data_IF_866811602106
#
_entry.id   IF_866811602106
#
_cell.length_a   1.000
_cell.length_b   1.000
_cell.length_c   1.000
_cell.angle_alpha   90.00
_cell.angle_beta   90.00
_cell.angle_gamma   90.00
#
_symmetry.space_group_name_H-M   'P 1'
#
loop_
_entity.id
_entity.type
_entity.pdbx_description
1 polymer ?
#
# COMPACT_ATOMS: atom_id res chain seq x y z
N UNK A 1 16.42 8.96 9.98
CA UNK A 1 16.95 8.70 8.66
C UNK A 1 15.81 8.84 7.54
N UNK A 2 16.15 9.77 6.90
CA UNK A 2 15.15 10.18 5.36
C UNK A 2 15.61 8.49 4.50
N UNK A 3 14.23 7.87 4.67
CA UNK A 3 14.19 6.57 3.90
C UNK A 3 13.72 7.22 2.31
N UNK A 4 15.34 7.09 1.50
CA UNK A 4 15.01 7.74 0.21
C UNK A 4 14.21 6.34 -0.52
N UNK A 5 13.86 7.23 -1.24
CA UNK A 5 12.55 5.96 -1.87
C UNK A 5 12.97 5.29 -2.80
N UNK A 6 13.17 4.16 -2.82
CA UNK A 6 14.36 3.02 -4.40
C UNK A 6 13.73 3.88 -5.57
N UNK A 7 14.78 3.80 -6.53
CA UNK A 7 14.11 4.12 -8.17
C UNK A 7 13.05 3.00 -8.45
N UNK A 8 12.43 3.50 -9.07
CA UNK A 8 11.04 2.92 -9.93
C UNK A 8 11.39 1.40 -10.26
N UNK A 9 12.64 1.65 -11.14
CA UNK A 9 13.07 -0.39 -11.74
C UNK A 9 14.10 -0.82 -10.62
N UNK A 10 15.09 0.07 -9.69
CA UNK A 10 15.52 -0.59 -9.01
C UNK A 10 15.41 -2.07 -8.02
N UNK A 11 15.67 -2.94 -8.63
CA UNK A 11 14.98 -4.02 -7.80
C UNK A 11 15.74 -4.31 -6.18
N UNK A 12 17.41 -4.16 -6.64
CA UNK A 12 18.29 -4.32 -5.35
C UNK A 12 18.31 -3.58 -4.51
N UNK A 13 17.89 -2.06 -4.75
CA UNK A 13 17.55 -1.08 -3.78
C UNK A 13 15.95 -1.35 -2.63
N UNK A 14 15.22 -1.98 -3.54
CA UNK A 14 14.10 -2.33 -3.27
C UNK A 14 13.86 -3.37 -2.38
N UNK A 15 14.92 -4.70 -2.68
CA UNK A 15 15.06 -5.75 -2.04
C UNK A 15 15.85 -5.38 -0.44
N UNK A 16 16.85 -4.40 -0.49
CA UNK A 16 17.26 -4.15 0.65
C UNK A 16 16.46 -3.33 1.66
N UNK A 17 15.43 -1.98 0.82
CA UNK A 17 14.80 -1.39 1.75
C UNK A 17 13.66 -2.40 2.74
N UNK A 18 13.71 -3.21 2.25
CA UNK A 18 12.27 -3.81 2.61
C UNK A 18 12.88 -5.03 4.17
N UNK A 19 13.86 -5.32 3.51
CA UNK A 19 15.49 -6.49 4.66
C UNK A 19 15.19 -5.09 5.83
N UNK A 20 15.57 -4.33 5.46
CA UNK A 20 15.53 -2.79 6.44
C UNK A 20 14.26 -2.47 7.44
N UNK A 21 13.29 -2.82 7.02
CA UNK A 21 11.99 -2.95 7.54
C UNK A 21 11.33 -4.07 8.22
N UNK A 22 12.21 -4.75 7.35
CA UNK A 22 11.48 -6.07 8.63
C UNK A 22 11.52 -5.98 9.94
N UNK A 23 12.85 -6.13 10.33
CA UNK A 23 12.87 -5.58 11.78
C UNK A 23 12.57 -4.58 12.59
N UNK A 24 12.19 -3.78 11.75
CA UNK A 24 10.93 -2.88 12.13
C UNK A 24 9.85 -3.04 12.93
N UNK A 25 9.35 -3.76 11.65
CA UNK A 25 7.89 -4.29 11.54
C UNK A 25 7.68 -5.87 12.74
N UNK A 26 8.59 -6.64 12.92
CA UNK A 26 8.85 -7.75 13.37
C UNK A 26 8.08 -8.81 12.82
N UNK A 27 8.10 -8.71 11.30
CA UNK A 27 7.51 -9.90 10.38
C UNK A 27 8.98 -10.39 9.85
N UNK A 28 8.72 -11.97 9.37
CA UNK A 28 9.63 -12.37 8.68
C UNK A 28 9.52 -12.22 7.47
N UNK A 29 10.15 -12.83 6.18
CA UNK A 29 9.86 -12.68 5.02
C UNK A 29 8.79 -14.22 4.87
N UNK A 30 8.43 -14.81 5.67
CA UNK A 30 7.68 -16.06 5.42
C UNK A 30 6.24 -15.13 5.59
N UNK A 31 5.93 -13.83 6.36
CA UNK A 31 4.59 -12.96 6.47
C UNK A 31 4.30 -12.37 5.96
N UNK A 32 5.14 -12.29 4.36
CA UNK A 32 4.65 -11.52 3.13
C UNK A 32 3.86 -12.35 2.54
N UNK A 33 2.77 -11.82 1.71
CA UNK A 33 2.13 -12.20 0.96
C UNK A 33 2.24 -12.46 -0.56
N UNK A 34 3.64 -13.47 -0.69
CA UNK A 34 4.48 -13.87 -1.82
C UNK A 34 3.51 -14.34 -2.82
N UNK A 35 2.17 -14.86 -2.72
CA UNK A 35 1.35 -15.50 -3.51
C UNK A 35 0.67 -14.73 -4.41
N UNK A 36 0.71 -13.10 -3.74
CA UNK A 36 0.11 -12.13 -4.59
C UNK A 36 1.14 -11.71 -5.44
N UNK A 37 2.55 -11.57 -5.06
CA UNK A 37 3.28 -11.45 -5.77
C UNK A 37 4.04 -12.35 -6.64
N UNK A 38 3.44 -13.42 -6.91
CA UNK A 38 3.58 -14.46 -7.96
C UNK A 38 3.09 -14.63 -8.54
N UNK A 39 1.23 -14.41 -8.66
CA UNK A 39 0.47 -13.75 -9.84
C UNK A 39 0.60 -13.16 -10.16
N UNK A 40 0.90 -11.83 -9.82
CA UNK A 40 1.41 -10.53 -10.57
C UNK A 40 2.44 -10.67 -11.64
N UNK A 41 3.69 -11.10 -11.25
CA UNK A 41 4.66 -11.48 -11.86
C UNK A 41 4.77 -13.10 -12.92
N UNK A 42 4.56 -13.70 -12.52
CA UNK A 42 4.48 -15.21 -13.06
C UNK A 42 5.82 -15.78 -12.50
N UNK A 43 6.41 -15.11 -11.16
CA UNK A 43 7.53 -15.31 -10.22
C UNK A 43 7.23 -16.23 -9.14
N UNK A 44 8.18 -17.73 -9.42
CA UNK A 44 7.37 -18.47 -8.06
C UNK A 44 7.68 -18.02 -6.62
N UNK A 45 7.07 -17.92 -6.10
CA UNK A 45 6.80 -17.71 -4.00
C UNK A 45 8.49 -18.39 -3.72
N UNK A 46 9.06 -19.41 -4.10
CA UNK A 46 10.24 -19.66 -3.56
C UNK A 46 11.29 -19.19 -4.32
N UNK A 47 11.41 -18.36 -5.51
CA UNK A 47 12.19 -17.79 -5.98
C UNK A 47 12.18 -16.46 -5.40
N UNK A 48 10.92 -16.10 -5.39
CA UNK A 48 10.64 -14.76 -4.83
C UNK A 48 11.48 -14.66 -3.33
N UNK A 49 11.19 -15.46 -2.50
CA UNK A 49 11.51 -15.95 -1.16
C UNK A 49 13.20 -15.46 -1.14
N UNK A 50 14.10 -16.58 -2.06
CA UNK A 50 15.06 -17.03 -2.31
C UNK A 50 15.68 -14.77 -2.51
N UNK A 51 15.22 -14.60 -3.15
CA UNK A 51 15.48 -13.01 -3.92
C UNK A 51 15.64 -12.66 -2.16
N UNK A 52 14.32 -12.52 -1.75
CA UNK A 52 14.49 -11.35 -0.81
C UNK A 52 15.31 -11.92 0.65
N UNK A 53 16.13 -13.46 0.40
CA UNK A 53 16.90 -13.47 1.50
C UNK A 53 18.30 -12.91 0.97
N UNK A 54 18.56 -12.40 -0.43
CA UNK A 54 19.44 -12.31 -0.63
C UNK A 54 20.54 -13.12 -1.60
N UNK A 55 19.89 -14.61 -1.38
CA UNK A 55 20.37 -16.13 -2.25
C UNK A 55 20.35 -15.83 -3.48
N UNK A 56 21.16 -16.68 -4.05
CA UNK A 56 21.54 -16.50 -5.62
C UNK A 56 20.32 -16.99 -6.21
N UNK A 57 19.92 -16.68 -7.34
CA UNK A 57 18.90 -16.94 -8.15
C UNK A 57 19.24 -17.02 -9.49
N UNK A 58 18.62 -18.29 -10.44
CA UNK A 58 18.98 -18.10 -11.66
C UNK A 58 18.28 -17.46 -12.23
N UNK A 59 19.17 -16.78 -13.22
CA UNK A 59 18.55 -15.50 -14.18
C UNK A 59 17.33 -16.05 -14.78
N UNK A 60 17.07 -17.23 -15.74
CA UNK A 60 15.76 -17.81 -16.18
C UNK A 60 14.62 -18.05 -15.38
N UNK A 61 15.40 -18.20 -13.97
CA UNK A 61 14.25 -18.77 -12.96
C UNK A 61 13.25 -16.59 -12.66
N UNK A 62 14.23 -15.78 -12.72
CA UNK A 62 13.89 -14.57 -12.87
C UNK A 62 12.90 -13.81 -13.84
N UNK A 63 13.52 -14.13 -15.09
CA UNK A 63 12.99 -14.26 -16.72
C UNK A 63 12.18 -15.02 -17.60
N UNK A 64 11.29 -15.78 -16.32
CA UNK A 64 10.27 -16.41 -17.72
C UNK A 64 10.10 -16.33 -19.09
N UNK A 65 10.07 -17.32 -20.14
CA UNK A 65 10.25 -16.47 -21.17
C UNK A 65 8.15 -16.42 -21.32
N UNK A 66 8.37 -15.55 -22.79
CA UNK A 66 6.75 -15.45 -22.87
C UNK A 66 5.92 -16.90 -23.08
N UNK A 67 6.28 -18.30 -23.29
CA UNK A 67 5.58 -19.20 -23.39
C UNK A 67 5.30 -19.86 -21.86
N UNK A 68 6.56 -19.85 -21.00
CA UNK A 68 6.05 -19.82 -19.48
C UNK A 68 5.37 -19.57 -18.86
N UNK A 69 5.24 -17.82 -18.78
CA UNK A 69 4.33 -17.23 -18.42
C UNK A 69 2.70 -17.27 -18.74
N UNK A 70 2.79 -17.34 -20.06
CA UNK A 70 1.61 -18.01 -20.68
C UNK A 70 0.85 -19.19 -20.51
N UNK A 71 1.92 -20.04 -19.88
CA UNK A 71 1.19 -21.50 -19.46
C UNK A 71 1.15 -21.33 -17.79
N UNK A 72 2.09 -20.38 -17.04
CA UNK A 72 1.37 -19.98 -15.61
C UNK A 72 0.16 -19.67 -15.68
N UNK A 73 -0.68 -18.49 -16.64
CA UNK A 73 -1.80 -17.62 -16.37
C UNK A 73 -2.84 -19.05 -16.95
N UNK A 74 -2.45 -20.13 -17.98
CA UNK A 74 -3.21 -21.13 -17.82
C UNK A 74 -3.95 -21.74 -16.27
N UNK A 75 -2.60 -22.06 -15.77
CA UNK A 75 -2.53 -22.60 -14.67
C UNK A 75 -3.17 -21.67 -13.67
N UNK A 76 -3.11 -20.59 -13.74
CA UNK A 76 -3.62 -20.25 -12.37
C UNK A 76 -4.74 -18.89 -12.39
N UNK A 77 -4.83 -18.95 -13.93
CA UNK A 77 -6.27 -18.06 -14.46
C UNK A 77 -7.55 -19.47 -14.70
N UNK A 78 -9.09 -18.80 -14.50
CA UNK A 78 -9.84 -19.53 -14.43
C UNK A 78 -10.82 -18.96 -15.32
N UNK A 79 -11.10 -19.30 -16.66
CA UNK A 79 -12.69 -19.00 -16.94
C UNK A 79 -13.55 -18.44 -16.02
N UNK A 80 -14.88 -17.71 -16.50
CA UNK A 80 -15.98 -16.97 -15.75
C UNK A 80 -16.88 -18.11 -15.05
N UNK A 81 -16.76 -19.53 -15.55
CA UNK A 81 -17.68 -20.55 -15.09
C UNK A 81 -16.82 -21.80 -14.16
N UNK A 82 -15.69 -21.19 -13.36
CA UNK A 82 -14.71 -21.81 -12.55
C UNK A 82 -13.39 -23.12 -13.59
N UNK A 83 -13.67 -23.02 -14.75
CA UNK A 83 -13.07 -23.93 -15.31
C UNK A 83 -11.21 -23.37 -16.34
N UNK A 84 -10.77 -24.74 -16.27
CA UNK A 84 -9.26 -24.09 -16.69
C UNK A 84 -9.74 -23.49 -18.32
N UNK A 85 -9.19 -22.49 -18.96
CA UNK A 85 -9.23 -21.92 -20.36
C UNK A 85 -8.94 -22.98 -21.47
N UNK A 86 -9.76 -23.02 -21.98
CA UNK A 86 -9.53 -24.12 -23.74
C UNK A 86 -8.56 -23.09 -24.33
N UNK A 87 -8.19 -24.00 -25.56
CA UNK A 87 -7.22 -22.96 -26.21
C UNK A 87 -8.60 -22.15 -27.72
N UNK A 88 -9.61 -23.14 -27.41
CA UNK A 88 -11.08 -22.50 -27.72
C UNK A 88 -11.39 -20.93 -27.70
N UNK A 89 -11.45 -20.86 -26.47
CA UNK A 89 -12.02 -19.81 -25.51
C UNK A 89 -11.19 -18.52 -25.40
N UNK A 90 -9.59 -18.81 -26.24
CA UNK A 90 -9.18 -17.95 -26.22
C UNK A 90 -8.82 -17.50 -27.38
N UNK A 91 -8.87 -18.64 -28.38
CA UNK A 91 -8.69 -18.28 -30.15
C UNK A 91 -9.84 -17.17 -30.18
N UNK A 92 -11.30 -17.75 -29.21
CA UNK A 92 -12.49 -16.87 -29.98
C UNK A 92 -12.29 -15.69 -29.84
N UNK A 93 -11.85 -15.51 -28.16
CA UNK A 93 -12.26 -13.93 -27.47
C UNK A 93 -11.06 -12.93 -28.19
N UNK A 94 -9.78 -13.94 -28.80
CA UNK A 94 -8.92 -12.80 -29.38
C UNK A 94 -9.21 -12.92 -30.97
N UNK A 95 -9.60 -13.55 -31.97
CA UNK A 95 -9.95 -13.53 -33.17
C UNK A 95 -9.08 -14.38 -33.33
N UNK A 96 -8.22 -15.21 -33.26
CA UNK A 96 -7.25 -16.14 -33.65
C UNK A 96 -7.61 -17.43 -33.91
N UNK A 97 -6.77 -18.08 -34.64
CA UNK A 97 -7.10 -19.30 -35.10
C UNK A 97 -6.65 -20.63 -34.05
N UNK A 98 -7.10 -21.36 -34.17
CA UNK A 98 -6.45 -22.20 -32.83
C UNK A 98 -5.28 -22.99 -32.90
N UNK A 99 -4.96 -23.03 -34.30
CA UNK A 99 -3.39 -23.10 -34.93
C UNK A 99 -2.30 -21.65 -34.50
N UNK A 100 -2.73 -20.77 -34.41
CA UNK A 100 -2.39 -19.98 -33.70
C UNK A 100 -1.83 -19.91 -32.22
N UNK A 101 -2.68 -20.06 -31.42
CA UNK A 101 -2.84 -20.18 -29.59
C UNK A 101 -1.89 -21.64 -29.95
N UNK A 102 -2.13 -22.90 -30.40
CA UNK A 102 -1.33 -23.75 -30.47
C UNK A 102 0.20 -23.29 -30.42
N UNK A 103 0.39 -22.70 -31.32
CA UNK A 103 2.11 -22.74 -31.86
C UNK A 103 2.24 -21.50 -30.65
N UNK A 104 1.58 -20.73 -30.15
CA UNK A 104 2.08 -19.54 -28.89
C UNK A 104 2.21 -20.49 -27.54
N UNK A 105 1.36 -21.21 -27.61
CA UNK A 105 1.56 -21.92 -26.21
C UNK A 105 3.17 -23.47 -26.09
N UNK A 106 3.28 -23.60 -27.44
CA UNK A 106 4.40 -24.57 -27.31
C UNK A 106 5.70 -23.98 -27.93
N UNK A 107 5.30 -22.51 -27.79
CA UNK A 107 6.84 -21.72 -28.15
C UNK A 107 6.93 -21.65 -29.58
N UNK A 108 6.53 -22.32 -30.61
CA UNK A 108 6.65 -22.76 -31.94
C UNK A 108 6.52 -20.93 -32.57
N UNK A 109 5.64 -20.22 -32.13
CA UNK A 109 5.58 -18.86 -32.53
C UNK A 109 5.68 -17.89 -31.46
N UNK A 110 6.39 -17.10 -31.91
CA UNK A 110 6.29 -15.41 -30.96
C UNK A 110 5.02 -14.60 -30.82
N UNK A 111 4.36 -14.05 -30.19
CA UNK A 111 3.23 -13.11 -30.55
C UNK A 111 4.09 -11.67 -30.59
N UNK A 112 2.99 -10.78 -31.78
CA UNK A 112 3.48 -9.47 -31.61
C UNK A 112 2.90 -8.75 -30.48
N UNK A 113 3.41 -7.48 -30.26
CA UNK A 113 2.83 -6.78 -29.65
C UNK A 113 1.45 -6.56 -29.46
N UNK A 114 0.46 -6.50 -30.45
CA UNK A 114 -0.97 -6.56 -30.34
C UNK A 114 -1.46 -7.33 -30.17
N UNK A 115 -0.77 -9.06 -29.91
CA UNK A 115 -1.28 -10.08 -29.38
C UNK A 115 -0.99 -10.29 -27.97
N UNK A 116 0.08 -10.16 -27.70
CA UNK A 116 1.03 -9.77 -25.92
C UNK A 116 -0.50 -9.00 -25.52
N UNK A 117 -0.32 -7.97 -25.73
CA UNK A 117 -1.13 -6.62 -25.26
C UNK A 117 -3.07 -7.13 -25.10
N UNK A 118 -3.75 -7.75 -25.82
CA UNK A 118 -4.69 -8.60 -25.78
C UNK A 118 -4.75 -9.83 -25.14
N UNK A 119 -3.85 -10.74 -25.33
CA UNK A 119 -3.90 -11.66 -24.14
C UNK A 119 -3.17 -10.97 -22.65
N UNK A 120 -2.39 -10.08 -22.24
CA UNK A 120 -2.49 -9.64 -21.09
C UNK A 120 -3.84 -9.13 -20.45
N UNK A 121 -5.05 -8.17 -21.64
CA UNK A 121 -6.20 -7.80 -21.21
C UNK A 121 -7.11 -8.77 -20.58
N UNK A 122 -6.83 -10.11 -21.67
CA UNK A 122 -8.36 -10.97 -21.28
C UNK A 122 -8.03 -11.86 -20.40
N UNK A 123 -6.54 -11.95 -19.66
CA UNK A 123 -6.42 -12.50 -18.63
C UNK A 123 -6.29 -11.47 -17.21
N UNK A 124 -6.81 -10.20 -17.51
CA UNK A 124 -6.98 -9.53 -16.42
C UNK A 124 -5.34 -9.23 -15.73
N UNK A 125 -4.57 -9.06 -16.33
CA UNK A 125 -3.25 -8.87 -15.73
C UNK A 125 -2.37 -7.38 -15.88
N UNK A 126 -1.65 -7.13 -15.31
CA UNK A 126 -1.03 -5.87 -15.31
C UNK A 126 -0.30 -5.44 -16.86
N UNK A 127 -0.23 -4.35 -17.29
CA UNK A 127 0.30 -4.43 -18.90
C UNK A 127 1.81 -4.65 -18.36
N UNK A 128 2.05 -5.53 -19.59
CA UNK A 128 3.73 -5.36 -19.49
C UNK A 128 4.00 -7.02 -18.99
N UNK A 129 2.93 -7.76 -18.23
CA UNK A 129 3.22 -9.18 -17.77
C UNK A 129 4.04 -10.13 -18.40
N UNK A 130 3.47 -9.95 -19.81
CA UNK A 130 4.01 -11.24 -20.81
C UNK A 130 5.58 -10.37 -21.78
N UNK A 131 5.81 -9.43 -21.54
CA UNK A 131 6.60 -8.61 -22.10
C UNK A 131 7.82 -8.16 -21.53
N UNK A 132 7.95 -7.47 -19.90
CA UNK A 132 8.50 -7.11 -19.00
C UNK A 132 9.36 -7.79 -18.59
N UNK A 133 10.68 -7.42 -18.47
CA UNK A 133 12.31 -8.47 -17.32
C UNK A 133 11.33 -8.60 -16.10
N UNK A 134 11.46 -9.82 -15.80
CA UNK A 134 11.06 -10.30 -14.82
C UNK A 134 11.54 -9.27 -13.30
N UNK A 135 12.86 -9.19 -13.47
CA UNK A 135 13.41 -8.18 -12.48
C UNK A 135 12.52 -6.93 -12.15
N UNK A 136 12.08 -6.00 -13.75
CA UNK A 136 10.98 -5.25 -13.69
C UNK A 136 9.51 -5.13 -13.23
N UNK A 137 9.11 -6.79 -13.68
CA UNK A 137 7.84 -6.98 -12.86
C UNK A 137 7.71 -6.79 -11.45
N UNK A 138 9.00 -7.57 -11.04
CA UNK A 138 9.16 -7.92 -9.63
C UNK A 138 9.15 -6.89 -8.63
N UNK A 139 9.93 -5.93 -9.04
CA UNK A 139 10.04 -4.40 -8.67
C UNK A 139 8.78 -3.79 -8.97
N UNK A 140 8.08 -3.29 -9.67
CA UNK A 140 6.52 -2.60 -9.52
C UNK A 140 6.11 -3.63 -8.66
N UNK A 141 5.94 -5.24 -8.40
CA UNK A 141 4.62 -5.92 -7.58
C UNK A 141 5.30 -5.89 -6.30
N UNK A 142 6.71 -5.43 -6.24
CA UNK A 142 7.25 -5.26 -4.28
C UNK A 142 6.77 -3.60 -3.76
N UNK A 143 6.12 -2.93 -4.76
CA UNK A 143 6.59 -1.74 -4.10
C UNK A 143 5.13 -1.50 -2.99
N UNK A 144 4.23 -1.69 -3.45
CA UNK A 144 2.69 -1.71 -2.21
C UNK A 144 3.40 -3.06 -0.74
N UNK A 145 4.14 -3.88 -1.27
CA UNK A 145 4.64 -4.17 0.13
C UNK A 145 5.46 -3.47 0.69
N UNK A 146 6.36 -3.14 0.08
CA UNK A 146 7.45 -2.01 0.90
C UNK A 146 6.91 -0.41 1.31
N UNK A 147 5.84 -0.25 0.68
CA UNK A 147 4.86 0.80 1.08
C UNK A 147 4.11 0.79 2.34
N UNK A 148 3.99 -0.89 2.64
CA UNK A 148 2.84 -1.34 3.52
C UNK A 148 3.79 -1.18 4.76
N UNK A 149 4.62 -1.92 4.79
CA UNK A 149 5.54 -2.51 5.42
C UNK A 149 6.41 -0.89 6.26
N UNK A 150 6.59 0.37 5.28
CA UNK A 150 7.30 1.37 5.77
C UNK A 150 6.15 2.37 6.44
N UNK A 151 4.68 2.17 6.42
CA UNK A 151 3.67 2.26 7.01
C UNK A 151 3.54 1.88 8.34
N UNK A 152 3.81 0.38 7.93
CA UNK A 152 3.71 0.01 9.48
C UNK A 152 4.98 -0.10 10.40
N UNK A 153 5.94 0.29 9.75
CA UNK A 153 7.59 1.07 10.42
C UNK A 153 7.42 2.34 11.12
N UNK A 154 6.39 3.14 10.43
CA UNK A 154 5.98 4.43 10.60
C UNK A 154 5.16 4.28 12.60
N UNK A 155 3.83 3.54 11.77
CA UNK A 155 3.14 3.65 13.03
C UNK A 155 3.43 2.99 14.11
N UNK A 156 4.45 1.99 14.10
CA UNK A 156 5.00 1.68 15.19
C UNK A 156 6.06 2.23 16.07
N UNK A 157 7.01 3.23 15.02
CA UNK A 157 7.86 4.18 15.47
C UNK A 157 7.31 5.16 16.10
N UNK A 158 5.87 6.04 15.52
CA UNK A 158 5.53 6.79 16.24
C UNK A 158 4.56 6.26 17.57
N UNK A 159 4.73 5.05 17.45
CA UNK A 159 3.78 4.50 19.16
C UNK A 159 4.90 3.93 20.05
N UNK A 160 6.31 4.34 19.72
CA UNK A 160 7.10 4.28 20.71
C UNK A 160 7.41 5.44 21.93
N UNK A 161 6.76 6.55 21.12
CA UNK A 161 6.82 8.03 21.68
C UNK A 161 5.18 7.74 22.44
N UNK A 162 4.55 6.73 22.61
CA UNK A 162 3.12 6.91 23.15
C UNK A 162 2.50 6.00 24.03
N UNK A 163 2.86 4.49 23.41
CA UNK A 163 2.32 3.33 23.66
C UNK A 163 3.12 2.37 24.12
N UNK A 164 4.14 2.48 25.27
CA UNK A 164 4.32 1.57 25.93
C UNK A 164 2.99 1.00 26.94
N UNK A 165 2.02 1.17 26.68
CA UNK A 165 0.85 -0.14 27.03
C UNK A 165 -0.12 -1.03 26.31
N UNK A 166 0.12 -2.13 26.69
CA UNK A 166 -0.93 -3.40 26.78
C UNK A 166 -1.28 -3.73 25.49
N UNK A 167 -0.68 -5.20 25.20
CA UNK A 167 -2.03 -5.65 24.39
C UNK A 167 -1.36 -5.95 23.40
N UNK A 168 -1.01 -7.33 22.79
CA UNK A 168 -0.81 -7.97 21.16
C UNK A 168 -2.31 -7.74 20.19
N UNK A 169 -2.12 -7.57 19.24
CA UNK A 169 -3.32 -7.40 18.27
C UNK A 169 -2.40 -8.37 17.28
N UNK A 170 -2.51 -9.71 17.08
CA UNK A 170 -1.98 -10.36 15.72
C UNK A 170 -2.91 -9.86 14.86
N UNK A 171 -2.14 -8.86 13.97
CA UNK A 171 -2.14 -8.23 12.50
C UNK A 171 -2.41 -9.22 11.55
N UNK A 172 -3.08 -10.26 11.44
CA UNK A 172 -3.17 -11.45 10.48
C UNK A 172 -4.17 -10.85 9.29
N UNK A 173 -5.28 -9.89 9.45
CA UNK A 173 -6.33 -9.75 8.69
C UNK A 173 -6.22 -8.50 7.79
N UNK A 174 -5.80 -9.05 6.45
CA UNK A 174 -6.00 -7.73 5.46
C UNK A 174 -6.97 -6.45 5.26
N UNK A 175 -8.42 -7.03 5.94
CA UNK A 175 -9.56 -6.31 6.08
C UNK A 175 -9.68 -5.42 7.29
N UNK A 176 -8.50 -6.03 8.22
CA UNK A 176 -8.29 -4.99 9.49
C UNK A 176 -7.14 -3.97 9.11
N UNK A 177 -6.77 -4.41 8.44
CA UNK A 177 -5.53 -3.46 7.57
C UNK A 177 -6.19 -2.16 6.54
N UNK A 178 -6.39 -2.97 5.92
CA UNK A 178 -7.37 -1.78 5.13
C UNK A 178 -8.94 -1.35 6.08
N UNK A 179 -9.56 -1.42 7.06
CA UNK A 179 -9.83 -0.75 7.95
C UNK A 179 -9.85 0.37 8.57
N UNK A 180 -8.45 -0.47 9.16
CA UNK A 180 -7.27 0.51 9.96
C UNK A 180 -6.67 1.39 8.88
N UNK A 181 -6.51 1.48 7.90
CA UNK A 181 -6.07 2.25 7.15
C UNK A 181 -7.20 3.68 6.61
N UNK A 182 -8.01 2.88 6.69
CA UNK A 182 -9.65 4.01 6.34
C UNK A 182 -9.68 4.57 7.38
N UNK A 183 -9.95 3.96 8.88
CA UNK A 183 -9.91 4.66 9.90
C UNK A 183 -8.55 5.70 10.13
N UNK A 184 -8.04 5.74 9.77
CA UNK A 184 -6.67 6.20 10.22
C UNK A 184 -6.41 7.00 8.92
N UNK A 185 -6.87 7.09 7.96
CA UNK A 185 -7.00 8.49 6.64
C UNK A 185 -8.22 8.90 6.89
N UNK A 186 -9.50 8.80 7.67
CA UNK A 186 -10.11 9.46 8.43
C UNK A 186 -9.74 10.59 9.64
N UNK A 187 -8.91 9.62 10.47
CA UNK A 187 -8.80 10.51 11.56
C UNK A 187 -7.43 11.71 11.20
N UNK A 188 -6.68 11.53 10.44
CA UNK A 188 -5.51 11.98 9.27
C UNK A 188 -6.47 13.16 8.84
N UNK A 189 -7.26 12.98 7.85
CA UNK A 189 -8.04 13.82 6.55
C UNK A 189 -9.19 14.27 7.59
N UNK A 190 -9.59 14.48 8.86
CA UNK A 190 -10.16 15.14 9.75
C UNK A 190 -9.53 16.53 9.79
N UNK A 191 -9.61 17.91 8.83
CA UNK A 191 -9.19 19.00 9.12
C UNK A 191 -8.81 19.36 10.84
N UNK A 192 -7.64 19.59 11.01
CA UNK A 192 -7.28 20.16 12.21
C UNK A 192 -8.40 20.73 12.84
N UNK A 193 -9.16 20.55 14.42
CA UNK A 193 -9.81 21.53 14.64
C UNK A 193 -8.70 22.98 14.61
N UNK A 194 -9.47 23.81 13.52
CA UNK A 194 -8.96 25.31 13.90
C UNK A 194 -8.34 25.78 15.29
N UNK A 195 -7.09 25.78 15.95
CA UNK A 195 -6.70 26.57 16.86
C UNK A 195 -7.46 26.82 17.80
N UNK A 196 -8.43 26.17 18.57
CA UNK A 196 -8.80 26.48 19.63
C UNK A 196 -8.23 27.37 20.72
N UNK A 197 -8.43 28.45 20.65
CA UNK A 197 -8.16 29.69 21.42
C UNK A 197 -8.17 29.10 23.25
N UNK A 198 -7.50 28.81 23.80
CA UNK A 198 -7.24 28.49 25.05
C UNK A 198 -8.36 28.79 25.88
N UNK A 199 -9.50 27.71 26.27
CA UNK A 199 -10.44 27.56 26.55
C UNK A 199 -10.79 28.44 27.82
N UNK A 200 -9.75 29.20 28.21
CA UNK A 200 -9.64 29.96 29.81
C UNK A 200 -9.42 31.63 28.90
N UNK A 201 -8.75 31.69 27.47
CA UNK A 201 -8.97 32.63 26.83
C UNK A 201 -10.05 33.19 25.97
N UNK A 202 -10.93 32.30 25.66
CA UNK A 202 -12.39 32.57 25.23
C UNK A 202 -13.23 32.80 26.18
N UNK A 203 -13.32 32.02 27.38
CA UNK A 203 -13.94 32.68 28.47
C UNK A 203 -13.88 33.76 28.87
N UNK A 204 -12.27 34.09 28.95
CA UNK A 204 -11.58 36.22 29.23
C UNK A 204 -12.37 36.95 28.35
N UNK A 205 -12.88 36.30 27.11
CA UNK A 205 -13.01 37.57 25.71
C UNK A 205 -14.67 37.52 26.25
N UNK A 206 -15.41 36.27 26.59
CA UNK A 206 -16.41 36.02 26.60
C UNK A 206 -17.18 37.30 27.61
N UNK A 207 -16.53 37.30 28.54
CA UNK A 207 -16.19 37.98 29.81
C UNK A 207 -16.09 39.21 29.96
N UNK A 208 -15.18 39.83 28.79
CA UNK A 208 -14.73 41.04 28.66
C UNK A 208 -15.74 41.68 27.69
N UNK A 209 -16.64 40.83 26.47
CA UNK A 209 -17.24 41.90 25.65
C UNK A 209 -18.79 41.23 26.25
N UNK A 210 -19.11 40.97 27.42
CA UNK A 210 -20.18 41.24 28.30
C UNK A 210 -20.23 42.39 28.73
N UNK A 211 -18.96 42.73 29.18
CA UNK A 211 -18.79 44.03 29.92
C UNK A 211 -18.65 45.16 29.19
N UNK A 212 -18.30 45.16 28.26
CA UNK A 212 -18.54 45.81 27.18
C UNK A 212 -19.85 45.90 26.26
N UNK A 213 -20.89 45.43 26.80
CA UNK A 213 -21.90 45.31 25.97
C UNK A 213 -22.97 45.87 27.00
N UNK A 214 -22.60 46.00 28.49
CA UNK A 214 -23.05 46.49 29.52
C UNK A 214 -23.49 48.39 29.29
N UNK A 215 -24.59 48.83 29.84
CA UNK A 215 -24.71 50.19 29.32
C UNK A 215 -23.57 50.88 30.69
N UNK A 216 -23.05 52.56 29.93
CA UNK A 216 -22.13 53.17 31.04
C UNK A 216 -22.40 53.18 32.51
N UNK A 217 -23.61 53.29 33.14
CA UNK A 217 -23.94 53.38 34.62
C UNK A 217 -23.51 51.99 35.07
N UNK A 218 -23.70 51.16 34.60
CA UNK A 218 -23.62 50.00 35.31
C UNK A 218 -21.91 48.91 34.79
N UNK A 219 -21.60 49.66 33.84
CA UNK A 219 -19.84 49.14 33.68
C UNK A 219 -19.02 50.07 34.71
N UNK A 220 -19.40 51.01 34.85
CA UNK A 220 -18.35 51.80 36.12
C UNK A 220 -18.50 50.93 37.76
N UNK A 221 -19.94 50.81 38.02
CA UNK A 221 -20.31 50.02 39.13
C UNK A 221 -19.48 48.96 39.08
N UNK A 222 -19.64 48.27 38.02
CA UNK A 222 -18.99 46.63 37.70
C UNK A 222 -17.08 46.93 38.24
N UNK A 223 -16.76 48.03 37.13
CA UNK A 223 -15.53 47.84 37.56
C UNK A 223 -14.95 48.71 38.89
N UNK A 224 -15.59 49.19 39.40
CA UNK A 224 -15.15 49.80 41.07
C UNK A 224 -15.04 48.78 41.83
N UNK A 225 -16.45 47.27 41.82
CA UNK A 225 -16.55 45.99 42.21
C UNK A 225 -14.93 45.60 42.17
N UNK A 226 -14.68 45.04 40.85
CA UNK A 226 -13.55 44.47 40.32
C UNK A 226 -12.18 44.87 40.57
N UNK A 227 -12.03 45.88 40.59
CA UNK A 227 -10.88 46.57 41.43
C UNK A 227 -11.30 46.88 42.92
N UNK A 228 -12.09 46.70 43.60
CA UNK A 228 -12.00 46.30 45.13
C UNK A 228 -11.41 44.94 45.54
N UNK A 229 -12.08 43.97 44.58
CA UNK A 229 -11.66 42.32 44.82
C UNK A 229 -9.77 42.41 44.60
N UNK A 230 -9.53 42.99 43.48
CA UNK A 230 -7.82 43.19 43.24
C UNK A 230 -7.07 43.53 44.49
N UNK A 231 -7.34 44.47 45.45
CA UNK A 231 -7.03 45.57 46.18
C UNK A 231 -6.86 44.82 47.72
N UNK A 232 -7.60 43.72 47.85
CA UNK A 232 -7.38 43.40 49.27
C UNK A 232 -5.72 43.24 49.30
N UNK A 233 -5.12 42.94 50.31
CA UNK A 233 -3.60 42.34 50.95
C UNK A 233 -3.27 40.86 50.55
#
# INVERSE_FOLDING_TARGET
MNAVDPPQDDLAALITAINGLLPCTAMTHEDLELDSVARRTGIPEDVVLALLRGEPVPDDALNPGFTDRLAFLLDTRRAPDGKPYRQVDIADALGLSRGMVSALLSGNREAGRAVTASLEEFFDVDPGFLSTSGRRALARALRPVYASLLTLSTLRGERVSGLALRGGVDVADIRLADQLREALAAVLTRPPPEPEADPHERELREIADQVRALAPPSRTRLMGKIRGLLRQP
#
